data_IF_305898777430
#
_entry.id   IF_305898777430
#
_cell.length_a   1.000
_cell.length_b   1.000
_cell.length_c   1.000
_cell.angle_alpha   90.00
_cell.angle_beta   90.00
_cell.angle_gamma   90.00
#
_symmetry.space_group_name_H-M   'P 1'
#
loop_
_entity.id
_entity.type
_entity.pdbx_description
1 polymer ?
#
# COMPACT_ATOMS: atom_id res chain seq x y z
N UNK A 1 39.05 37.55 7.12
CA UNK A 1 39.29 35.87 7.40
C UNK A 1 40.24 35.92 8.83
N UNK A 2 39.18 36.52 9.91
CA UNK A 2 39.80 36.25 11.44
C UNK A 2 39.29 36.56 12.53
N UNK A 3 37.75 36.21 12.31
CA UNK A 3 36.90 36.90 13.47
C UNK A 3 36.45 35.46 13.58
N UNK A 4 36.10 34.63 13.04
CA UNK A 4 35.32 33.04 13.77
C UNK A 4 35.96 32.02 13.98
N UNK A 5 37.27 32.47 14.59
CA UNK A 5 38.10 31.24 14.83
C UNK A 5 38.37 31.51 16.45
N UNK A 6 37.93 33.13 17.02
CA UNK A 6 37.65 33.30 18.59
C UNK A 6 36.61 32.55 19.09
N UNK A 7 35.55 33.07 18.41
CA UNK A 7 34.02 32.51 19.06
C UNK A 7 34.24 31.37 18.99
N UNK A 8 34.75 30.48 18.68
CA UNK A 8 34.85 28.64 18.84
C UNK A 8 35.68 28.49 20.14
N UNK A 9 36.73 29.14 20.58
CA UNK A 9 37.49 28.94 21.80
C UNK A 9 37.07 29.30 22.88
N UNK A 10 35.98 30.00 23.33
CA UNK A 10 35.32 30.53 24.31
C UNK A 10 34.11 29.80 24.61
N UNK A 11 33.72 28.52 23.61
CA UNK A 11 33.02 27.60 24.19
C UNK A 11 33.24 26.26 24.32
N UNK A 12 34.47 25.92 25.02
CA UNK A 12 34.78 24.79 25.48
C UNK A 12 35.22 25.06 27.00
N UNK A 13 34.96 25.85 27.84
CA UNK A 13 35.75 25.66 29.25
C UNK A 13 34.37 25.76 30.16
N UNK A 14 33.22 25.81 30.07
CA UNK A 14 32.92 25.81 31.55
C UNK A 14 31.53 25.02 31.34
N UNK A 15 31.86 24.10 32.06
CA UNK A 15 31.23 22.76 33.44
C UNK A 15 31.31 22.42 34.38
N UNK A 16 32.37 22.62 34.87
CA UNK A 16 33.33 21.59 35.76
C UNK A 16 31.80 21.83 36.67
N UNK A 17 32.07 20.36 37.09
CA UNK A 17 31.72 19.70 39.13
C UNK A 17 30.09 20.09 39.77
N UNK A 18 29.43 18.76 39.50
CA UNK A 18 28.56 18.49 40.38
C UNK A 18 28.70 17.02 40.57
N UNK A 19 29.66 16.70 41.37
CA UNK A 19 29.24 15.06 41.74
C UNK A 19 28.08 14.69 42.60
N UNK A 20 26.76 14.85 42.35
CA UNK A 20 25.86 14.35 43.61
C UNK A 20 25.95 12.84 43.68
N UNK A 21 26.34 12.39 44.77
CA UNK A 21 26.07 10.81 45.04
C UNK A 21 24.72 10.65 45.59
N UNK A 22 24.02 10.03 44.44
CA UNK A 22 22.93 9.31 45.05
C UNK A 22 23.08 8.52 45.50
N UNK A 23 22.10 8.71 46.99
CA UNK A 23 21.80 7.38 47.70
C UNK A 23 21.02 5.98 47.31
N UNK A 24 21.60 5.03 46.70
CA UNK A 24 20.50 3.84 46.40
C UNK A 24 19.97 3.62 47.46
N UNK A 25 18.66 3.57 47.62
CA UNK A 25 17.45 3.18 48.10
C UNK A 25 16.63 2.20 47.71
N UNK A 26 17.84 1.07 48.40
CA UNK A 26 17.44 -0.37 47.42
C UNK A 26 15.58 -0.23 48.48
N UNK A 27 14.56 -0.42 47.46
CA UNK A 27 13.59 -0.35 48.06
C UNK A 27 13.23 -1.79 47.48
N UNK A 28 12.96 -2.68 48.82
CA UNK A 28 12.41 -4.35 48.75
C UNK A 28 11.18 -3.86 47.55
N UNK A 29 11.46 -5.55 46.41
CA UNK A 29 10.41 -5.72 45.66
C UNK A 29 9.22 -6.41 46.52
N UNK A 30 8.21 -6.04 46.05
CA UNK A 30 6.70 -7.09 46.49
C UNK A 30 7.26 -8.44 46.22
N UNK A 31 6.86 -9.18 47.00
CA UNK A 31 6.55 -10.55 46.60
C UNK A 31 5.62 -10.55 45.51
N UNK A 32 5.49 -11.68 44.28
CA UNK A 32 4.52 -12.18 44.07
C UNK A 32 3.76 -12.89 44.71
N UNK A 33 2.66 -12.38 44.91
CA UNK A 33 1.87 -13.42 45.92
C UNK A 33 0.99 -14.22 44.65
N UNK A 34 0.97 -15.60 44.94
CA UNK A 34 0.80 -16.68 44.38
C UNK A 34 -0.63 -16.78 44.47
N UNK A 35 -2.03 -16.25 43.59
CA UNK A 35 -3.31 -15.99 44.38
C UNK A 35 -3.59 -17.32 42.98
N UNK A 36 -3.51 -18.41 43.90
CA UNK A 36 -4.57 -19.57 42.58
C UNK A 36 -5.63 -19.24 42.24
N UNK A 37 -6.23 -18.99 41.27
CA UNK A 37 -7.67 -18.82 40.79
C UNK A 37 -8.51 -19.90 41.35
N UNK A 38 -9.92 -19.91 41.84
CA UNK A 38 -10.69 -20.76 42.55
C UNK A 38 -11.25 -20.96 40.92
N UNK A 39 -11.43 -22.60 41.19
CA UNK A 39 -11.92 -23.75 39.95
C UNK A 39 -13.48 -23.30 39.70
N UNK A 40 -13.96 -22.11 39.09
CA UNK A 40 -15.11 -22.07 38.85
C UNK A 40 -15.16 -22.98 37.41
N UNK A 41 -16.84 -23.57 37.00
CA UNK A 41 -16.93 -23.94 35.87
C UNK A 41 -16.86 -22.64 34.78
N UNK A 42 -16.20 -22.93 33.56
CA UNK A 42 -16.36 -21.86 32.74
C UNK A 42 -17.06 -22.77 31.62
N UNK A 43 -18.25 -21.78 31.22
CA UNK A 43 -19.29 -21.99 30.50
C UNK A 43 -18.54 -22.41 29.09
N UNK A 44 -19.13 -23.95 28.02
CA UNK A 44 -18.52 -23.76 26.72
C UNK A 44 -18.20 -22.49 25.80
N UNK A 45 -16.56 -22.61 25.71
CA UNK A 45 -16.18 -21.93 25.05
C UNK A 45 -16.78 -21.57 23.67
N UNK A 46 -17.94 -20.27 22.67
CA UNK A 46 -17.97 -20.29 22.19
C UNK A 46 -17.03 -20.05 20.81
N UNK A 47 -16.75 -20.36 19.88
CA UNK A 47 -15.87 -20.38 18.76
C UNK A 47 -15.39 -19.15 18.71
N UNK A 48 -14.21 -19.13 18.82
CA UNK A 48 -13.22 -17.70 18.58
C UNK A 48 -13.80 -17.34 17.02
N UNK A 49 -13.90 -16.73 16.71
CA UNK A 49 -14.11 -15.84 15.34
C UNK A 49 -12.43 -16.09 14.94
N UNK A 50 -12.85 -16.65 13.54
CA UNK A 50 -11.23 -16.79 12.83
C UNK A 50 -10.88 -15.41 12.58
N UNK A 51 -9.50 -15.38 12.65
CA UNK A 51 -8.69 -13.92 12.28
C UNK A 51 -9.29 -13.22 11.17
N UNK A 52 -9.70 -12.33 11.27
CA UNK A 52 -9.84 -11.26 9.97
C UNK A 52 -9.05 -10.56 10.04
N UNK A 53 -8.04 -11.05 8.69
CA UNK A 53 -7.51 -9.86 8.53
C UNK A 53 -7.17 -9.12 8.15
N UNK A 54 -7.58 -8.05 8.73
CA UNK A 54 -7.49 -6.57 9.01
C UNK A 54 -6.57 -5.62 7.99
N UNK A 55 -7.11 -4.86 7.37
CA UNK A 55 -6.27 -3.75 7.21
C UNK A 55 -4.77 -3.84 7.37
N UNK A 56 -3.47 -4.42 5.97
CA UNK A 56 -2.45 -3.95 6.65
C UNK A 56 -2.06 -2.60 5.65
N UNK A 57 -1.07 -2.00 6.60
CA UNK A 57 -0.07 -0.82 6.23
C UNK A 57 1.19 -0.87 5.65
N UNK A 58 1.86 -0.37 4.90
CA UNK A 58 2.93 -0.74 3.94
C UNK A 58 3.53 0.99 3.79
N UNK A 59 4.74 1.02 4.63
CA UNK A 59 5.35 1.98 4.33
C UNK A 59 5.95 2.16 2.85
N UNK A 60 6.24 2.84 2.02
CA UNK A 60 6.34 2.72 0.84
C UNK A 60 7.98 2.95 0.86
N UNK A 61 8.61 2.31 0.39
CA UNK A 61 10.13 1.85 0.53
C UNK A 61 11.13 1.81 1.63
N UNK A 62 10.33 1.36 2.74
CA UNK A 62 10.51 1.22 3.81
C UNK A 62 11.22 2.33 4.24
N UNK A 63 12.70 2.33 4.85
CA UNK A 63 13.80 3.02 5.54
C UNK A 63 13.77 4.50 4.10
N UNK A 64 13.91 3.93 3.32
CA UNK A 64 14.19 4.78 2.34
C UNK A 64 13.08 6.05 1.98
N UNK A 65 12.08 5.63 2.50
CA UNK A 65 10.63 6.40 1.91
C UNK A 65 10.33 6.88 0.53
N UNK A 66 9.53 7.85 0.57
CA UNK A 66 9.59 7.83 -1.10
C UNK A 66 10.51 9.15 -1.23
N UNK A 67 11.28 8.84 -1.62
CA UNK A 67 12.34 9.54 -2.53
C UNK A 67 12.86 9.57 -4.15
N UNK A 68 13.84 10.20 -4.73
CA UNK A 68 14.32 9.83 -5.95
C UNK A 68 15.65 8.74 -5.20
N UNK A 69 15.50 7.87 -5.65
CA UNK A 69 16.58 6.86 -5.59
C UNK A 69 17.57 6.33 -6.39
N UNK A 70 18.72 6.14 -5.75
CA UNK A 70 20.02 6.35 -6.22
C UNK A 70 20.03 4.85 -7.08
N UNK A 71 19.62 4.15 -7.14
CA UNK A 71 19.77 2.65 -8.35
C UNK A 71 18.50 3.46 -9.08
N UNK A 72 17.80 4.15 -9.58
CA UNK A 72 16.65 3.98 -10.45
C UNK A 72 15.54 3.19 -9.88
N UNK A 73 14.65 3.23 -11.00
CA UNK A 73 12.97 2.62 -10.27
C UNK A 73 13.03 1.04 -9.94
N UNK A 74 14.77 0.32 -9.53
CA UNK A 74 14.77 -0.42 -8.83
C UNK A 74 14.52 -0.91 -7.76
N UNK A 75 14.83 0.51 -6.87
CA UNK A 75 14.09 0.01 -5.14
C UNK A 75 12.46 0.36 -5.38
N UNK A 76 11.77 0.90 -6.24
CA UNK A 76 10.30 0.75 -5.68
C UNK A 76 9.83 -0.22 -6.08
N UNK A 77 10.25 -1.37 -7.60
CA UNK A 77 10.30 -2.63 -8.20
C UNK A 77 10.85 -3.43 -7.27
N UNK A 78 11.66 -3.63 -6.69
CA UNK A 78 12.32 -4.83 -5.52
C UNK A 78 11.42 -4.80 -4.28
N UNK A 79 11.22 -3.36 -3.92
CA UNK A 79 10.35 -3.37 -2.64
C UNK A 79 8.91 -3.87 -2.62
N UNK A 80 8.29 -3.03 -3.98
CA UNK A 80 6.96 -3.92 -4.49
C UNK A 80 7.00 -5.56 -4.11
N UNK A 81 7.76 -6.02 -5.16
CA UNK A 81 7.84 -7.33 -5.39
C UNK A 81 7.98 -8.43 -4.24
N UNK A 82 8.46 -7.89 -2.94
CA UNK A 82 8.56 -8.21 -1.76
C UNK A 82 6.72 -8.17 -0.60
N UNK A 83 5.87 -7.67 -1.44
CA UNK A 83 4.52 -7.21 -0.30
C UNK A 83 3.46 -8.25 -1.39
N UNK A 84 2.45 -7.98 -0.81
CA UNK A 84 0.94 -8.52 -1.10
C UNK A 84 0.08 -7.90 -0.84
N UNK A 85 -0.27 -6.81 -1.80
CA UNK A 85 -1.31 -5.80 -1.17
C UNK A 85 -2.57 -6.21 -2.07
N UNK A 86 -3.84 -6.04 -1.06
CA UNK A 86 -4.87 -6.22 -0.81
C UNK A 86 -5.57 -5.33 -0.69
N UNK A 87 -7.26 -5.58 -1.14
CA UNK A 87 -8.18 -4.35 -1.27
C UNK A 87 -8.60 -4.06 0.27
N UNK A 88 -8.61 -2.99 0.34
CA UNK A 88 -8.18 -2.10 2.27
C UNK A 88 -6.94 -1.71 2.61
N UNK A 89 -5.93 -2.69 2.22
CA UNK A 89 -4.86 -1.70 2.60
C UNK A 89 -4.00 -0.37 2.58
N UNK A 90 -3.43 -0.22 3.16
CA UNK A 90 -3.10 1.08 3.13
C UNK A 90 -1.47 1.48 2.65
N UNK A 91 -0.65 2.39 2.07
CA UNK A 91 0.15 2.92 1.47
C UNK A 91 0.58 3.76 1.98
N UNK A 92 1.82 4.10 2.72
CA UNK A 92 2.13 5.45 3.72
C UNK A 92 3.12 6.00 2.50
N UNK A 93 3.31 7.32 1.95
CA UNK A 93 4.49 7.67 1.34
C UNK A 93 5.08 8.84 2.21
N UNK A 94 6.23 8.73 2.58
CA UNK A 94 7.12 9.32 3.64
C UNK A 94 8.16 10.06 2.77
N UNK A 95 7.37 11.44 2.60
CA UNK A 95 8.60 12.26 2.08
C UNK A 95 8.85 14.01 2.11
N UNK A 96 9.80 14.29 2.14
CA UNK A 96 10.17 15.85 2.26
C UNK A 96 9.05 16.75 2.11
N UNK A 97 8.48 17.73 2.92
CA UNK A 97 7.26 18.33 2.48
C UNK A 97 8.02 19.71 0.87
N UNK A 98 7.41 19.52 0.56
CA UNK A 98 7.91 20.69 -0.92
C UNK A 98 8.91 20.07 -1.57
N UNK A 99 9.55 18.59 -1.11
CA UNK A 99 10.62 18.18 -2.42
C UNK A 99 9.58 17.42 -3.25
N UNK A 100 9.23 16.40 -2.61
CA UNK A 100 8.27 15.22 -3.57
C UNK A 100 6.91 15.65 -3.61
N UNK A 101 5.71 15.31 -4.34
CA UNK A 101 4.56 14.61 -4.12
C UNK A 101 3.94 13.45 -4.70
N UNK A 102 3.20 13.01 -4.57
CA UNK A 102 2.49 11.18 -4.97
C UNK A 102 1.30 11.60 -5.84
N UNK A 103 1.45 10.94 -7.23
CA UNK A 103 0.23 11.15 -7.68
C UNK A 103 -0.16 10.12 -8.76
N UNK A 104 -1.92 9.44 -7.99
CA UNK A 104 -1.80 8.32 -8.53
C UNK A 104 -2.14 8.88 -10.49
N UNK A 105 -1.74 8.08 -11.52
CA UNK A 105 -1.82 8.21 -12.90
C UNK A 105 -2.25 6.50 -13.43
N UNK A 106 -2.61 6.85 -15.07
CA UNK A 106 -2.54 5.49 -15.59
C UNK A 106 -1.62 4.79 -15.85
N UNK A 107 -1.52 3.82 -16.81
CA UNK A 107 -0.06 2.72 -16.98
C UNK A 107 0.62 3.50 -18.08
N UNK A 108 -0.52 4.22 -18.78
CA UNK A 108 0.48 5.33 -19.87
C UNK A 108 1.32 6.55 -19.38
N UNK A 109 0.68 7.11 -18.60
CA UNK A 109 1.54 7.84 -17.94
C UNK A 109 2.58 7.65 -16.99
N UNK A 110 2.49 6.78 -16.50
CA UNK A 110 3.66 6.06 -15.37
C UNK A 110 4.56 5.55 -16.28
N UNK A 111 4.19 5.24 -17.36
CA UNK A 111 5.50 5.08 -18.41
C UNK A 111 6.07 6.16 -19.04
N UNK A 112 5.25 7.18 -19.43
CA UNK A 112 5.65 8.39 -19.71
C UNK A 112 5.97 9.08 -18.82
N UNK A 113 6.01 8.96 -17.40
CA UNK A 113 6.45 10.22 -16.44
C UNK A 113 5.42 11.31 -16.93
N UNK A 114 4.18 11.26 -17.31
CA UNK A 114 3.57 12.26 -17.42
C UNK A 114 2.49 12.64 -16.06
N UNK A 115 2.50 13.40 -15.63
CA UNK A 115 2.16 14.35 -14.61
C UNK A 115 0.68 15.13 -14.81
N UNK A 116 0.17 15.12 -16.03
CA UNK A 116 -0.38 16.59 -16.36
C UNK A 116 -1.74 15.39 -16.50
N UNK A 117 -3.56 16.16 -15.61
CA UNK A 117 -4.09 15.41 -15.68
C UNK A 117 -4.30 14.13 -14.87
N UNK A 118 -3.71 14.06 -14.05
CA UNK A 118 -3.41 12.88 -12.86
C UNK A 118 -4.68 12.90 -12.23
N UNK A 119 -4.95 10.96 -11.75
CA UNK A 119 -5.80 11.23 -10.98
C UNK A 119 -6.14 11.42 -9.99
N UNK A 120 -5.37 11.44 -8.93
CA UNK A 120 -5.32 12.01 -7.65
C UNK A 120 -3.52 12.58 -7.75
N UNK A 121 -3.53 13.93 -6.74
CA UNK A 121 -2.51 14.42 -6.44
C UNK A 121 -2.06 14.68 -4.95
N UNK A 122 -0.89 14.32 -4.13
CA UNK A 122 -0.95 14.77 -2.97
C UNK A 122 0.27 15.39 -2.62
N UNK A 123 0.11 16.63 -1.62
CA UNK A 123 1.47 17.48 -1.77
C UNK A 123 1.79 17.63 -0.40
N UNK A 124 0.97 16.92 0.61
CA UNK A 124 1.43 16.61 1.95
C UNK A 124 2.18 15.78 2.39
N UNK A 125 2.82 15.40 3.27
CA UNK A 125 3.33 13.90 3.74
C UNK A 125 2.98 14.52 5.26
N UNK A 126 3.04 12.76 5.97
CA UNK A 126 2.88 11.49 5.24
C UNK A 126 1.22 11.59 4.29
N UNK A 127 1.31 10.72 2.74
CA UNK A 127 0.16 10.39 2.84
C UNK A 127 -0.31 9.40 2.90
N UNK A 128 -1.01 9.20 3.36
CA UNK A 128 -2.01 7.52 3.33
C UNK A 128 -2.67 7.59 2.40
N UNK A 129 -2.27 6.39 0.89
CA UNK A 129 -3.80 5.74 0.52
C UNK A 129 -4.38 4.56 0.51
N UNK A 130 -5.63 4.77 0.73
CA UNK A 130 -6.02 2.88 0.70
C UNK A 130 -6.29 2.82 -0.34
N UNK A 131 -6.07 1.32 -0.09
CA UNK A 131 -6.17 0.49 -2.07
C UNK A 131 -7.91 0.01 -1.73
N UNK A 132 -8.63 1.07 -2.46
CA UNK A 132 -9.78 0.20 -2.59
C UNK A 132 -10.31 -0.27 -3.66
N UNK A 133 -9.77 -0.74 -4.65
CA UNK A 133 -10.04 -1.33 -5.90
C UNK A 133 -8.82 -2.31 -6.35
N UNK A 134 -8.95 -3.48 -6.56
CA UNK A 134 -8.65 -4.36 -7.21
C UNK A 134 -7.81 -4.11 -8.41
N UNK A 135 -6.32 -4.77 -8.75
CA UNK A 135 -5.79 -4.58 -9.98
C UNK A 135 -4.67 -3.81 -9.86
N UNK A 136 -4.26 -2.94 -10.57
CA UNK A 136 -2.94 -2.55 -11.12
C UNK A 136 -2.96 -1.26 -10.63
N UNK A 137 -2.30 -0.14 -9.70
CA UNK A 137 -2.00 0.99 -9.48
C UNK A 137 -0.82 1.46 -9.62
N UNK A 138 -0.74 2.56 -10.13
CA UNK A 138 0.44 3.50 -10.43
C UNK A 138 0.68 4.98 -9.85
N UNK A 139 1.52 5.14 -9.33
CA UNK A 139 1.79 6.22 -8.16
C UNK A 139 3.02 7.14 -9.12
N UNK A 140 3.72 7.66 -9.06
CA UNK A 140 4.94 9.00 -9.29
C UNK A 140 4.97 10.09 -8.60
N UNK A 141 6.00 10.72 -8.45
CA UNK A 141 6.20 11.90 -8.41
C UNK A 141 6.33 12.99 -9.44
N UNK A 142 5.18 13.39 -9.80
CA UNK A 142 5.32 15.25 -10.84
C UNK A 142 6.26 16.14 -10.78
N UNK A 143 7.41 16.22 -9.74
CA UNK A 143 8.26 17.07 -9.59
C UNK A 143 9.28 17.01 -11.03
N UNK A 144 9.56 17.46 -11.74
CA UNK A 144 10.53 17.57 -12.93
C UNK A 144 11.36 16.67 -12.97
N UNK A 145 11.90 15.65 -13.61
CA UNK A 145 13.11 14.41 -13.58
C UNK A 145 12.42 13.78 -12.57
N UNK A 146 12.33 13.65 -11.59
CA UNK A 146 12.01 12.46 -10.66
C UNK A 146 11.61 11.42 -10.96
N UNK A 147 10.24 11.31 -11.88
CA UNK A 147 9.47 9.95 -11.92
C UNK A 147 10.58 9.48 -13.24
N UNK A 148 11.32 10.33 -13.85
CA UNK A 148 11.46 9.60 -14.92
C UNK A 148 13.41 9.15 -14.45
N UNK A 149 14.24 9.51 -12.98
CA UNK A 149 15.06 8.96 -12.45
C UNK A 149 14.43 7.62 -11.32
N UNK A 150 13.21 7.10 -11.52
CA UNK A 150 12.99 6.16 -10.97
C UNK A 150 12.42 6.64 -10.03
N UNK A 151 11.46 7.74 -9.16
CA UNK A 151 10.63 7.79 -8.42
C UNK A 151 9.14 7.40 -8.66
N UNK A 152 8.85 6.47 -8.96
CA UNK A 152 7.62 5.94 -9.16
C UNK A 152 7.45 4.64 -8.92
N UNK A 153 6.26 4.08 -8.22
CA UNK A 153 6.04 2.32 -7.74
C UNK A 153 4.32 2.60 -8.75
N UNK A 154 4.82 0.88 -9.21
CA UNK A 154 3.71 0.45 -9.87
C UNK A 154 3.47 -1.11 -8.83
N UNK A 155 2.22 -0.97 -8.44
CA UNK A 155 1.77 -2.46 -7.73
C UNK A 155 0.27 -3.13 -7.81
N UNK A 156 0.43 -4.38 -7.93
CA UNK A 156 -1.11 -4.93 -8.31
C UNK A 156 -1.82 -5.47 -7.02
N UNK A 157 -3.39 -5.09 -7.17
CA UNK A 157 -3.92 -5.47 -5.68
C UNK A 157 -4.74 -6.35 -5.85
N UNK A 158 -4.78 -7.12 -5.17
CA UNK A 158 -5.93 -8.55 -5.05
C UNK A 158 -7.35 -8.03 -4.64
N UNK A 159 -8.45 -8.76 -5.28
CA UNK A 159 -9.27 -8.74 -3.96
C UNK A 159 -9.33 -9.16 -2.81
N UNK A 160 -9.84 -8.66 -1.73
CA UNK A 160 -10.28 -9.55 -0.36
C UNK A 160 -11.12 -10.55 -0.45
N UNK A 161 -11.14 -12.10 -0.72
CA UNK A 161 -12.13 -13.01 -0.81
C UNK A 161 -12.49 -13.00 0.46
N UNK A 162 -13.81 -12.28 0.38
CA UNK A 162 -14.52 -12.19 1.94
C UNK A 162 -15.73 -13.96 1.45
N UNK A 163 -14.84 -14.60 2.29
CA UNK A 163 -15.82 -15.93 2.29
C UNK A 163 -16.84 -15.82 2.89
N UNK A 164 -18.39 -14.94 2.24
CA UNK A 164 -18.92 -15.05 3.47
C UNK A 164 -19.76 -16.71 3.69
N UNK A 165 -19.39 -17.02 5.19
CA UNK A 165 -19.84 -17.88 5.54
C UNK A 165 -21.23 -17.87 4.71
N UNK A 166 -21.81 -18.83 4.03
CA UNK A 166 -22.96 -18.92 3.64
C UNK A 166 -24.02 -19.66 4.28
N UNK A 167 -23.97 -18.83 5.25
CA UNK A 167 -26.01 -19.61 5.86
C UNK A 167 -26.73 -20.25 5.30
N UNK A 168 -26.48 -21.88 5.17
CA UNK A 168 -27.25 -22.46 4.22
C UNK A 168 -29.09 -21.95 4.44
N UNK A 169 -29.45 -21.80 3.33
CA UNK A 169 -31.02 -21.66 3.76
C UNK A 169 -31.77 -23.02 3.77
N UNK A 170 -32.60 -23.14 5.06
CA UNK A 170 -32.82 -24.00 5.55
C UNK A 170 -33.93 -24.31 4.47
N UNK A 171 -34.10 -25.21 4.13
CA UNK A 171 -35.68 -25.45 2.95
C UNK A 171 -36.88 -26.28 3.91
N UNK A 172 -37.88 -24.91 4.16
CA UNK A 172 -39.08 -25.68 4.30
C UNK A 172 -40.17 -25.15 3.25
N UNK A 173 -40.76 -26.15 2.55
CA UNK A 173 -41.55 -25.65 1.61
C UNK A 173 -42.58 -25.49 2.47
N UNK A 174 -43.58 -24.89 1.80
CA UNK A 174 -45.08 -24.92 0.83
C UNK A 174 -45.35 -24.03 0.19
N UNK A 175 -45.90 -24.05 -1.10
CA UNK A 175 -46.72 -23.89 -2.32
C UNK A 175 -48.14 -22.52 -2.01
N UNK A 176 -48.45 -21.44 -2.63
CA UNK A 176 -49.33 -21.25 -3.42
C UNK A 176 -49.77 -20.55 -4.53
N UNK A 177 -50.29 -21.49 -4.89
CA UNK A 177 -50.87 -21.57 -6.49
C UNK A 177 -51.14 -20.14 -7.22
N UNK A 178 -51.23 -19.99 -9.00
CA UNK A 178 -51.64 -18.95 -9.53
C UNK A 178 -50.97 -17.86 -10.02
N UNK A 179 -50.39 -17.37 -10.83
CA UNK A 179 -51.08 -16.30 -11.57
C UNK A 179 -50.50 -16.71 -13.39
N UNK A 180 -51.35 -16.66 -14.02
CA UNK A 180 -51.26 -17.04 -15.56
C UNK A 180 -49.85 -16.14 -16.27
N UNK A 181 -48.95 -16.90 -17.11
CA UNK A 181 -48.08 -16.78 -17.98
C UNK A 181 -48.34 -17.09 -19.33
N UNK A 182 -48.16 -16.16 -20.24
CA UNK A 182 -48.66 -16.28 -21.63
C UNK A 182 -47.18 -17.10 -22.20
N UNK A 183 -47.34 -18.15 -23.00
CA UNK A 183 -46.06 -18.64 -23.52
C UNK A 183 -45.70 -17.90 -24.67
N UNK A 184 -44.90 -17.77 -25.20
CA UNK A 184 -44.33 -18.03 -26.64
C UNK A 184 -42.83 -18.12 -26.43
N UNK A 185 -42.11 -19.27 -27.12
CA UNK A 185 -40.39 -19.25 -27.25
C UNK A 185 -39.84 -18.80 -28.42
N UNK A 186 -38.21 -19.08 -28.01
CA UNK A 186 -37.52 -18.09 -29.16
C UNK A 186 -37.10 -18.65 -30.29
N UNK A 187 -36.43 -18.38 -31.42
CA UNK A 187 -35.35 -18.72 -32.38
C UNK A 187 -33.95 -18.34 -32.36
N UNK A 188 -33.01 -18.55 -31.66
CA UNK A 188 -31.89 -19.57 -32.60
C UNK A 188 -31.79 -19.64 -33.99
N UNK A 189 -30.93 -18.49 -34.31
CA UNK A 189 -29.83 -18.93 -35.33
C UNK A 189 -28.27 -17.96 -35.48
N UNK A 190 -27.75 -18.23 -35.10
CA UNK A 190 -26.79 -18.88 -36.13
C UNK A 190 -25.43 -17.54 -36.44
N UNK A 191 -24.37 -18.11 -36.27
CA UNK A 191 -22.94 -17.31 -36.75
C UNK A 191 -22.90 -17.30 -38.56
N UNK A 192 -21.96 -16.89 -38.75
CA UNK A 192 -20.57 -17.28 -38.73
C UNK A 192 -19.47 -16.38 -38.56
N UNK A 193 -18.09 -17.33 -38.43
CA UNK A 193 -16.70 -16.86 -38.57
C UNK A 193 -16.18 -16.49 -39.80
N UNK A 194 -15.62 -15.21 -39.65
CA UNK A 194 -14.75 -14.81 -41.20
C UNK A 194 -13.36 -15.21 -41.07
N UNK A 195 -12.78 -15.48 -41.70
CA UNK A 195 -11.27 -16.36 -42.22
C UNK A 195 -10.50 -15.06 -42.45
N UNK A 196 -8.92 -14.87 -42.35
CA UNK A 196 -7.96 -14.60 -42.96
C UNK A 196 -8.11 -13.43 -43.54
N UNK A 197 -7.03 -12.53 -43.79
CA UNK A 197 -5.59 -12.48 -43.83
C UNK A 197 -4.86 -11.40 -44.49
N UNK A 198 -3.69 -12.00 -44.22
CA UNK A 198 -2.73 -10.15 -44.44
C UNK A 198 -2.29 -9.19 -43.04
N UNK A 199 -1.40 -8.55 -43.19
CA UNK A 199 0.08 -9.24 -43.68
C UNK A 199 1.22 -8.13 -42.53
N UNK A 200 2.27 -8.70 -42.74
CA UNK A 200 3.27 -8.43 -42.22
C UNK A 200 4.25 -7.25 -43.33
N UNK A 201 4.17 -6.03 -42.57
CA UNK A 201 4.82 -4.97 -42.88
C UNK A 201 6.19 -4.71 -42.18
N UNK A 202 7.37 -5.19 -42.27
CA UNK A 202 8.67 -4.79 -41.88
C UNK A 202 8.89 -3.31 -42.59
N UNK A 203 9.16 -2.40 -41.99
CA UNK A 203 9.68 -1.23 -42.15
C UNK A 203 10.60 -0.60 -41.57
N UNK A 204 11.66 -1.53 -42.08
CA UNK A 204 13.24 -1.02 -41.92
C UNK A 204 13.52 0.45 -42.50
N UNK A 205 13.90 1.49 -41.22
CA UNK A 205 14.53 2.34 -42.11
C UNK A 205 15.61 2.80 -40.79
N UNK A 206 17.13 1.98 -41.67
CA UNK A 206 18.23 2.48 -40.80
C UNK A 206 18.68 3.88 -41.95
N UNK A 207 18.84 4.60 -40.76
CA UNK A 207 20.10 5.72 -41.36
C UNK A 207 18.86 7.00 -41.10
N UNK A 208 19.03 8.33 -41.13
CA UNK A 208 20.82 9.02 -40.84
C UNK A 208 21.05 9.79 -39.35
N UNK A 209 22.31 9.43 -39.66
CA UNK A 209 23.38 10.31 -38.94
C UNK A 209 23.72 11.74 -39.04
N UNK A 210 23.23 13.06 -38.55
CA UNK A 210 24.14 13.45 -38.41
C UNK A 210 24.21 14.22 -36.69
#
# INVERSE_FOLDING_TARGET
MNTFVVVLIAMVTLFHGSVARIVDVSTPAPEPISATPPTGLIPESAPTPAPSNGAVTYTVGDNIGWTVPNDGASAYVTWASSKNFKVGDILVFNYQKNAHNVEEVTKEKYDSCNHVSSLSIYRNTPKRVTLNKSGPHYFICGVPGHCSVGQKLAINVTATTTTATATAPSSNATPPSTSTTLSFSPPQNSGPASLGLFGTVLYIVVSFFY
#
